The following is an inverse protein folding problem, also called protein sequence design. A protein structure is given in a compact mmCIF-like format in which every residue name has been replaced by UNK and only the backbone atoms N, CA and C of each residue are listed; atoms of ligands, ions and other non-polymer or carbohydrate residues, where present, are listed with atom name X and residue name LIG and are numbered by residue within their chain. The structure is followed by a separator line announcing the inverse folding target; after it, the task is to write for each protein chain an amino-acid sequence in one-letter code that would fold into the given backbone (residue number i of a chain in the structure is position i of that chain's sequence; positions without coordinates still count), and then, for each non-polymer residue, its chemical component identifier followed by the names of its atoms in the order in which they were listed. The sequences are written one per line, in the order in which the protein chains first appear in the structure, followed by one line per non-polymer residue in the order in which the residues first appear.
data_IF_558256436644
#
_entry.id   IF_558256436644
#
_cell.length_a   1.000
_cell.length_b   1.000
_cell.length_c   1.000
_cell.angle_alpha   90.00
_cell.angle_beta   90.00
_cell.angle_gamma   90.00
#
_symmetry.space_group_name_H-M   'P 1'
#
loop_
_entity.id
_entity.type
_entity.pdbx_description
1 polymer ?
#
# COMPACT_ATOMS: atom_id res chain seq x y z
N UNK A 1 6.88 37.66 -21.72
CA UNK A 1 7.47 37.06 -20.47
C UNK A 1 7.07 37.31 -19.00
N UNK A 2 6.06 36.13 -18.64
CA UNK A 2 5.45 36.41 -17.32
C UNK A 2 6.39 37.41 -16.56
N UNK A 3 5.51 38.53 -15.56
CA UNK A 3 5.80 38.63 -14.49
C UNK A 3 6.12 37.22 -13.26
N UNK A 4 7.03 37.16 -12.50
CA UNK A 4 7.48 36.29 -12.04
C UNK A 4 7.75 34.35 -12.09
N UNK A 5 7.80 34.46 -14.28
CA UNK A 5 7.84 32.97 -14.51
C UNK A 5 6.63 32.11 -14.60
N UNK A 6 5.63 32.44 -13.68
CA UNK A 6 4.37 31.98 -13.61
C UNK A 6 3.12 32.01 -14.40
N UNK A 7 2.67 30.98 -14.98
CA UNK A 7 1.84 30.86 -16.18
C UNK A 7 0.24 31.46 -15.59
N UNK A 8 -0.39 32.25 -15.51
CA UNK A 8 -1.88 32.76 -14.94
C UNK A 8 -2.91 32.37 -15.74
N UNK A 9 -2.05 32.21 -16.74
CA UNK A 9 -3.73 31.47 -18.22
C UNK A 9 -3.05 30.73 -19.13
N UNK A 10 -3.22 29.67 -19.84
CA UNK A 10 -3.54 29.01 -21.03
C UNK A 10 -4.78 29.22 -21.74
N UNK A 11 -4.51 28.36 -23.05
CA UNK A 11 -5.85 27.85 -23.99
C UNK A 11 -7.10 27.14 -23.25
N UNK A 12 -6.60 26.72 -22.33
CA UNK A 12 -8.26 25.81 -21.33
C UNK A 12 -7.95 25.81 -20.13
N UNK A 13 -7.17 26.36 -19.54
CA UNK A 13 -7.16 27.12 -17.80
C UNK A 13 -6.89 28.29 -17.91
N UNK A 14 -7.27 28.52 -16.50
CA UNK A 14 -6.90 29.51 -15.06
C UNK A 14 -6.00 29.04 -13.98
N UNK A 15 -4.81 29.71 -13.81
CA UNK A 15 -4.24 29.44 -12.40
C UNK A 15 -3.61 30.30 -11.15
N UNK A 16 -3.90 29.85 -10.46
CA UNK A 16 -3.62 30.71 -9.35
C UNK A 16 -2.94 30.42 -8.45
N UNK A 17 -1.66 31.19 -7.99
CA UNK A 17 -0.91 30.70 -6.98
C UNK A 17 -0.80 31.81 -5.20
N UNK A 18 -0.50 30.61 -4.76
CA UNK A 18 0.19 31.40 -3.11
C UNK A 18 1.70 32.07 -3.33
N UNK A 19 1.22 32.72 -2.21
CA UNK A 19 2.63 33.75 -2.29
C UNK A 19 4.01 33.38 -2.16
N UNK A 20 3.98 31.79 -1.92
CA UNK A 20 5.57 31.39 -2.03
C UNK A 20 5.32 30.48 -3.42
N UNK A 21 4.08 30.58 -4.35
CA UNK A 21 4.62 30.07 -6.13
C UNK A 21 3.90 28.88 -6.04
N UNK A 22 3.27 28.24 -5.25
CA UNK A 22 2.61 27.19 -4.85
C UNK A 22 1.42 26.72 -5.67
N UNK A 23 0.99 26.43 -6.70
CA UNK A 23 -0.41 26.63 -7.59
C UNK A 23 -1.23 26.21 -6.81
N UNK A 24 -2.62 27.07 -5.99
CA UNK A 24 -3.40 26.70 -5.29
C UNK A 24 -5.14 26.39 -6.07
N UNK A 25 -4.67 27.39 -7.05
CA UNK A 25 -5.87 26.62 -7.88
C UNK A 25 -5.98 26.67 -9.43
N UNK A 26 -7.00 25.27 -10.40
CA UNK A 26 -6.63 25.38 -11.58
C UNK A 26 -8.05 25.45 -11.73
N UNK A 27 -8.79 25.95 -13.07
CA UNK A 27 -10.15 26.25 -13.11
C UNK A 27 -10.08 26.11 -14.68
N UNK A 28 -11.25 25.42 -15.81
CA UNK A 28 -11.19 26.11 -16.44
C UNK A 28 -11.75 27.14 -17.15
N UNK A 29 -11.19 27.28 -18.80
CA UNK A 29 -10.79 28.88 -18.58
C UNK A 29 -12.06 28.68 -20.00
N UNK A 30 -13.48 29.61 -19.25
CA UNK A 30 -14.64 29.81 -20.46
C UNK A 30 -14.07 30.76 -21.57
N UNK A 31 -14.18 30.94 -22.33
CA UNK A 31 -14.24 31.93 -23.61
C UNK A 31 -15.14 33.11 -23.50
N UNK A 32 -14.68 34.14 -23.58
CA UNK A 32 -16.01 35.25 -23.53
C UNK A 32 -16.98 34.95 -24.93
N UNK A 33 -18.32 34.82 -24.56
CA UNK A 33 -19.63 34.71 -25.61
C UNK A 33 -19.28 33.05 -25.53
N UNK A 34 -19.48 32.49 -24.94
CA UNK A 34 -19.62 31.22 -24.73
C UNK A 34 -20.35 30.72 -23.11
N UNK A 35 -21.50 30.11 -23.69
CA UNK A 35 -22.21 29.73 -22.27
C UNK A 35 -21.95 28.29 -21.97
N UNK A 36 -22.02 28.81 -20.39
CA UNK A 36 -21.55 27.47 -19.81
C UNK A 36 -22.03 26.51 -19.57
N UNK A 37 -21.37 25.11 -20.09
CA UNK A 37 -21.94 24.18 -20.49
C UNK A 37 -21.96 23.08 -19.49
N UNK A 38 -21.59 23.22 -18.06
CA UNK A 38 -22.26 22.41 -16.98
C UNK A 38 -21.09 21.76 -16.57
N UNK A 39 -19.91 22.03 -16.99
CA UNK A 39 -19.35 21.03 -16.77
C UNK A 39 -17.74 21.07 -16.24
N UNK A 40 -17.36 22.43 -16.21
CA UNK A 40 -16.69 23.16 -15.40
C UNK A 40 -16.13 22.44 -14.19
N UNK A 41 -14.42 22.12 -14.20
CA UNK A 41 -14.02 21.77 -13.00
C UNK A 41 -12.93 23.03 -12.41
N UNK A 42 -12.98 22.74 -11.14
CA UNK A 42 -12.22 23.53 -10.08
C UNK A 42 -11.24 22.61 -9.49
N UNK A 43 -10.01 22.64 -9.93
CA UNK A 43 -9.19 21.88 -8.84
C UNK A 43 -8.17 22.81 -7.60
N UNK A 44 -8.73 22.42 -6.79
CA UNK A 44 -7.68 23.18 -5.25
C UNK A 44 -6.57 22.25 -4.59
N UNK A 45 -5.12 22.83 -4.66
CA UNK A 45 -3.97 22.70 -4.09
C UNK A 45 -4.13 23.08 -2.50
N UNK A 46 -3.53 21.83 -1.27
CA UNK A 46 -3.42 22.40 0.09
C UNK A 46 -1.98 21.63 0.23
N UNK A 47 -0.95 22.40 0.68
CA UNK A 47 0.49 22.19 1.11
C UNK A 47 -0.09 22.36 2.96
N UNK A 48 1.22 21.83 3.13
CA UNK A 48 1.47 21.41 4.48
C UNK A 48 2.80 22.98 4.93
N UNK A 49 3.20 23.01 6.23
CA UNK A 49 4.52 24.49 6.43
C UNK A 49 5.56 23.63 5.82
N UNK A 50 5.65 22.19 5.20
CA UNK A 50 6.91 21.85 4.66
C UNK A 50 6.67 22.20 3.35
N UNK A 51 5.59 22.52 2.60
CA UNK A 51 5.71 22.95 1.47
C UNK A 51 5.03 21.70 0.31
N UNK A 52 4.65 20.56 1.16
CA UNK A 52 4.16 19.21 0.75
C UNK A 52 2.84 19.52 0.49
N UNK A 53 2.03 18.85 -0.75
CA UNK A 53 0.68 18.80 -1.30
C UNK A 53 -0.18 17.78 -0.56
N UNK A 54 -0.69 17.84 0.65
CA UNK A 54 -1.05 17.16 1.52
C UNK A 54 -2.60 16.93 1.19
N UNK A 55 -3.59 17.89 0.17
CA UNK A 55 -5.13 18.12 -0.21
C UNK A 55 -5.11 18.54 -1.63
N UNK A 56 -5.95 17.64 -2.22
CA UNK A 56 -6.62 18.04 -3.36
C UNK A 56 -7.95 17.80 -3.52
N UNK A 57 -8.78 18.86 -4.06
CA UNK A 57 -9.63 18.64 -4.34
C UNK A 57 -10.36 18.85 -5.72
N UNK A 58 -11.32 17.99 -6.66
CA UNK A 58 -11.91 18.34 -7.58
C UNK A 58 -13.41 18.66 -7.52
N UNK A 59 -13.82 19.89 -7.87
CA UNK A 59 -15.46 19.72 -8.15
C UNK A 59 -15.73 20.23 -9.62
N UNK A 60 -16.75 19.61 -9.45
CA UNK A 60 -18.08 20.29 -10.64
C UNK A 60 -19.09 20.98 -9.80
N UNK A 61 -19.48 22.09 -10.27
CA UNK A 61 -20.69 23.13 -9.43
C UNK A 61 -20.37 22.70 -7.71
N UNK A 62 -19.42 23.31 -6.98
CA UNK A 62 -18.68 22.99 -5.83
C UNK A 62 -19.27 21.57 -5.68
N UNK A 63 -19.77 20.89 -6.03
CA UNK A 63 -19.86 19.39 -5.65
C UNK A 63 -18.65 18.62 -5.55
N UNK A 64 -17.77 17.71 -4.94
CA UNK A 64 -16.67 16.90 -4.99
C UNK A 64 -16.91 15.85 -6.42
N UNK A 65 -15.92 15.85 -6.94
CA UNK A 65 -15.99 14.42 -8.14
C UNK A 65 -14.34 14.02 -7.10
N UNK A 66 -13.34 14.24 -6.89
CA UNK A 66 -11.87 13.98 -6.30
C UNK A 66 -11.89 14.65 -5.21
N UNK A 67 -11.54 13.62 -3.98
CA UNK A 67 -10.73 14.19 -2.90
C UNK A 67 -9.39 13.38 -2.82
N UNK A 68 -8.34 13.97 -2.30
CA UNK A 68 -6.87 12.95 -2.01
C UNK A 68 -6.31 13.48 -1.44
N UNK A 69 -6.04 12.46 -0.55
CA UNK A 69 -5.05 12.77 0.60
C UNK A 69 -3.38 12.20 0.19
N UNK A 70 -2.62 13.00 0.97
CA UNK A 70 -1.16 12.57 0.64
C UNK A 70 -0.59 12.65 2.03
N UNK A 71 0.22 11.68 2.23
CA UNK A 71 1.22 11.21 3.86
C UNK A 71 2.53 11.49 3.48
N UNK A 72 2.95 11.80 3.94
CA UNK A 72 4.71 11.78 4.00
C UNK A 72 5.72 10.89 5.20
N UNK A 73 6.62 10.95 4.87
CA UNK A 73 7.93 10.79 5.99
C UNK A 73 8.44 11.77 6.23
N UNK A 74 9.35 12.19 7.49
CA UNK A 74 10.24 13.11 7.80
C UNK A 74 11.02 13.47 6.79
N UNK A 75 11.83 13.17 5.73
CA UNK A 75 12.78 13.25 4.88
C UNK A 75 11.87 13.73 3.30
N UNK A 76 10.36 14.26 3.64
CA UNK A 76 9.92 13.85 2.39
C UNK A 76 9.46 13.25 1.31
N UNK A 77 8.90 12.06 1.69
CA UNK A 77 8.99 11.32 0.64
C UNK A 77 7.59 10.95 0.74
N UNK A 78 6.60 10.89 -0.12
CA UNK A 78 5.16 10.62 0.06
C UNK A 78 5.56 8.87 0.13
N UNK A 79 4.82 8.56 1.44
CA UNK A 79 4.40 6.91 1.80
C UNK A 79 3.19 6.47 2.10
N UNK A 80 2.06 7.68 1.58
CA UNK A 80 0.85 7.06 1.23
C UNK A 80 -0.04 8.29 0.21
N UNK A 81 -1.30 7.42 -0.73
CA UNK A 81 -1.89 8.45 -1.37
C UNK A 81 -3.24 7.81 -1.14
N UNK A 82 -4.09 8.55 -0.72
CA UNK A 82 -5.38 8.52 -0.28
C UNK A 82 -6.25 9.00 -1.12
N UNK A 83 -7.61 8.49 -1.80
CA UNK A 83 -8.51 9.04 -2.87
C UNK A 83 -9.87 8.48 -2.70
N UNK A 84 -10.63 9.11 -2.65
CA UNK A 84 -11.68 9.36 -2.26
C UNK A 84 -12.33 9.87 -3.74
N UNK A 85 -13.05 9.29 -4.35
CA UNK A 85 -13.89 9.65 -5.84
C UNK A 85 -15.73 9.43 -5.88
N UNK A 86 -16.00 9.96 -6.26
CA UNK A 86 -17.64 10.03 -6.77
C UNK A 86 -18.11 9.10 -7.08
N UNK A 87 -18.60 8.25 -6.36
CA UNK A 87 -19.56 6.89 -7.10
C UNK A 87 -21.20 7.21 -6.01
N UNK A 88 -21.86 6.37 -7.35
CA UNK A 88 -23.32 6.11 -6.19
C UNK A 88 -23.68 4.94 -5.81
N UNK A 89 -24.02 5.46 -4.55
CA UNK A 89 -24.14 4.26 -3.54
C UNK A 89 -25.35 3.43 -3.43
N UNK A 90 -25.42 2.43 -2.71
CA UNK A 90 -26.61 1.80 -2.90
C UNK A 90 -27.86 1.96 -2.49
N UNK A 91 -28.20 3.76 -2.53
CA UNK A 91 -29.58 3.86 -2.79
C UNK A 91 -29.61 5.27 -3.97
N UNK A 92 -28.25 5.15 -4.97
CA UNK A 92 -28.25 6.09 -5.94
C UNK A 92 -28.06 6.99 -5.50
N UNK A 93 -27.68 7.95 -4.31
CA UNK A 93 -27.30 9.11 -4.18
C UNK A 93 -25.84 9.16 -4.37
N UNK A 94 -25.29 10.51 -5.23
CA UNK A 94 -23.72 10.55 -5.54
C UNK A 94 -22.79 11.26 -4.83
N UNK A 95 -22.25 10.91 -3.89
CA UNK A 95 -21.22 10.88 -2.88
C UNK A 95 -19.52 10.69 -3.24
N UNK A 96 -18.52 11.21 -2.86
CA UNK A 96 -17.84 10.54 -2.54
C UNK A 96 -17.59 9.28 -1.60
N UNK A 97 -16.89 8.34 -2.47
CA UNK A 97 -16.70 6.71 -1.82
C UNK A 97 -16.85 7.12 -0.08
N UNK A 98 -17.46 5.56 0.35
CA UNK A 98 -17.15 5.62 2.18
C UNK A 98 -15.75 5.59 2.29
N UNK A 99 -15.01 4.62 1.58
CA UNK A 99 -13.73 4.16 1.93
C UNK A 99 -12.89 4.99 0.76
N UNK A 100 -11.60 5.43 1.12
CA UNK A 100 -10.47 5.85 0.40
C UNK A 100 -9.93 4.55 -0.65
N UNK A 101 -9.45 4.75 -1.49
CA UNK A 101 -8.48 4.11 -2.32
C UNK A 101 -7.33 4.02 -1.66
N UNK A 102 -6.24 3.54 -1.23
CA UNK A 102 -5.20 3.87 -0.87
C UNK A 102 -3.91 2.83 -1.54
N UNK A 103 -2.80 3.91 -1.61
CA UNK A 103 -2.08 3.57 -2.28
C UNK A 103 -0.44 3.96 -1.53
N UNK A 104 0.19 2.73 -1.25
CA UNK A 104 1.08 2.72 -0.47
C UNK A 104 2.66 2.43 -0.99
N UNK A 105 3.58 3.34 -0.45
CA UNK A 105 4.93 3.79 -1.34
C UNK A 105 5.82 3.52 -0.39
N UNK A 106 6.58 2.20 -0.32
CA UNK A 106 8.07 2.08 0.18
C UNK A 106 9.47 2.16 -0.33
N UNK A 107 9.93 2.92 0.45
CA UNK A 107 10.69 3.49 -0.03
C UNK A 107 12.43 2.51 0.67
N UNK A 108 13.56 2.94 -0.25
CA UNK A 108 14.92 2.36 0.38
C UNK A 108 15.57 3.60 0.05
N UNK A 109 16.70 4.30 1.62
CA UNK A 109 16.68 5.90 0.29
C UNK A 109 15.78 6.18 -0.27
N UNK A 110 16.13 7.19 -0.87
CA UNK A 110 16.07 7.86 -2.30
C UNK A 110 14.99 7.07 -3.33
N UNK A 111 15.28 5.37 -2.90
CA UNK A 111 14.51 5.11 -4.31
C UNK A 111 13.28 4.25 -3.82
N UNK A 112 12.15 4.50 -4.82
CA UNK A 112 10.75 4.06 -4.47
C UNK A 112 10.77 2.27 -4.72
N UNK A 113 10.83 1.57 -4.23
CA UNK A 113 11.01 -0.35 -4.21
C UNK A 113 9.97 -0.79 -4.08
N UNK A 114 8.59 0.05 -3.37
CA UNK A 114 7.33 -0.76 -3.13
C UNK A 114 6.48 0.05 -3.88
N UNK A 115 5.22 -0.19 -4.37
CA UNK A 115 4.39 0.23 -4.72
C UNK A 115 3.06 -0.64 -4.45
N UNK A 116 2.16 -0.27 -3.39
CA UNK A 116 0.96 -1.39 -3.02
C UNK A 116 -0.42 -0.58 -2.92
N UNK A 117 -1.10 -1.51 -3.57
CA UNK A 117 -2.82 -0.66 -3.19
C UNK A 117 -3.34 -2.40 -3.23
N UNK A 118 -5.10 -2.13 -3.21
CA UNK A 118 -5.96 -3.06 -2.99
C UNK A 118 -5.74 -4.23 -4.18
N UNK A 119 -5.39 -3.71 -5.57
CA UNK A 119 -5.30 -5.04 -6.57
C UNK A 119 -3.82 -5.47 -6.36
N UNK A 120 -2.90 -4.57 -6.43
CA UNK A 120 -1.41 -5.19 -6.60
C UNK A 120 -0.54 -4.39 -5.54
N UNK A 121 0.62 -5.61 -5.63
CA UNK A 121 1.86 -5.25 -5.18
C UNK A 121 3.13 -5.07 -6.22
N UNK A 122 3.19 -3.96 -6.59
CA UNK A 122 4.41 -3.67 -7.28
C UNK A 122 6.40 -3.70 -6.51
N UNK A 123 6.82 -4.55 -6.70
CA UNK A 123 8.57 -4.67 -5.87
C UNK A 123 9.25 -4.17 -7.05
N UNK A 124 10.35 -2.77 -7.42
CA UNK A 124 11.52 -2.39 -7.53
C UNK A 124 12.84 -2.67 -6.91
N UNK A 125 13.70 -3.42 -7.98
CA UNK A 125 15.00 -3.95 -7.28
C UNK A 125 15.98 -3.29 -7.90
N UNK A 126 16.69 -2.17 -7.67
CA UNK A 126 17.43 -1.72 -8.35
C UNK A 126 18.72 -2.39 -8.02
N UNK A 127 19.82 -1.73 -9.14
CA UNK A 127 21.36 -2.20 -9.13
C UNK A 127 21.85 -1.16 -7.81
N UNK A 128 22.91 -2.29 -6.98
CA UNK A 128 23.66 -1.83 -5.84
C UNK A 128 24.44 -0.18 -5.96
N UNK A 129 23.65 1.09 -5.65
CA UNK A 129 24.00 2.35 -5.33
C UNK A 129 23.72 3.12 -6.73
N UNK A 130 22.33 2.51 -7.39
CA UNK A 130 22.32 3.15 -8.72
C UNK A 130 20.80 3.55 -8.66
N UNK A 131 20.00 4.61 -9.15
CA UNK A 131 18.70 4.34 -9.62
C UNK A 131 18.35 3.15 -10.82
N UNK A 132 18.77 2.76 -11.61
CA UNK A 132 18.82 1.83 -12.92
C UNK A 132 18.43 0.72 -12.15
N UNK A 133 17.00 0.29 -12.77
CA UNK A 133 15.85 -1.03 -11.90
C UNK A 133 16.38 -2.34 -13.11
N UNK A 134 16.42 -3.24 -12.10
CA UNK A 134 17.29 -4.87 -12.26
C UNK A 134 15.66 -5.43 -13.16
N UNK A 135 14.95 -5.47 -11.72
CA UNK A 135 13.82 -6.29 -11.69
C UNK A 135 12.52 -5.25 -11.34
N UNK A 136 11.54 -5.61 -11.95
CA UNK A 136 10.19 -5.79 -11.32
C UNK A 136 9.46 -6.44 -11.41
N UNK A 137 8.75 -6.71 -9.95
CA UNK A 137 7.77 -7.75 -9.63
C UNK A 137 6.53 -7.48 -9.30
N UNK A 138 5.58 -8.06 -9.85
CA UNK A 138 4.22 -7.58 -9.81
C UNK A 138 3.43 -8.89 -9.04
N UNK A 139 2.62 -8.74 -7.69
CA UNK A 139 2.28 -9.63 -7.34
C UNK A 139 0.69 -8.88 -7.03
N UNK A 140 -0.48 -9.62 -7.62
CA UNK A 140 -1.57 -9.41 -6.58
C UNK A 140 -1.46 -9.51 -5.65
N UNK A 141 -2.69 -8.28 -4.76
CA UNK A 141 -2.70 -8.72 -3.13
C UNK A 141 -3.29 -9.78 -2.62
N UNK A 142 -4.60 -9.82 -3.77
CA UNK A 142 -5.13 -11.50 -3.50
C UNK A 142 -4.29 -12.59 -3.53
N UNK A 143 -2.89 -13.07 -4.38
CA UNK A 143 -2.30 -13.68 -4.21
C UNK A 143 -1.05 -13.28 -2.85
N UNK A 144 -1.21 -12.13 -2.29
CA UNK A 144 -0.60 -12.14 -1.04
C UNK A 144 -1.00 -12.41 -0.18
N UNK A 145 -2.49 -12.49 -0.25
CA UNK A 145 -3.22 -12.53 1.17
C UNK A 145 -3.39 -14.27 1.44
N UNK A 146 -3.35 -14.99 0.38
CA UNK A 146 -3.00 -16.29 0.50
C UNK A 146 -1.70 -16.96 1.15
N UNK A 147 -0.36 -16.10 1.32
CA UNK A 147 0.39 -16.29 1.91
C UNK A 147 0.30 -16.14 3.74
N UNK A 148 -0.46 -15.41 4.10
CA UNK A 148 -1.18 -15.68 5.48
C UNK A 148 -1.59 -17.56 5.79
N UNK A 149 -0.75 -17.76 6.73
CA UNK A 149 -0.95 -18.66 6.99
C UNK A 149 -0.97 -19.21 8.46
N UNK A 150 -1.94 -19.41 9.48
CA UNK A 150 -2.07 -19.81 10.93
C UNK A 150 -0.64 -20.71 10.99
N UNK A 151 -0.69 -19.76 12.51
CA UNK A 151 1.14 -20.69 13.27
C UNK A 151 1.01 -21.92 13.48
N UNK A 152 1.39 -22.34 14.40
CA UNK A 152 1.42 -23.83 14.42
C UNK A 152 1.00 -23.73 16.91
N UNK A 153 1.08 -22.75 16.56
CA UNK A 153 0.27 -22.37 17.76
C UNK A 153 -1.36 -22.37 17.60
N UNK A 154 -1.72 -21.70 16.74
CA UNK A 154 -2.76 -21.19 16.49
C UNK A 154 -3.62 -22.38 16.04
N UNK A 155 -3.09 -23.30 15.38
CA UNK A 155 -3.62 -24.32 15.15
C UNK A 155 -3.84 -25.66 16.09
N UNK A 156 -2.73 -26.07 16.87
CA UNK A 156 -2.96 -27.10 17.92
C UNK A 156 -4.18 -26.04 19.06
N UNK A 157 -3.95 -24.83 19.07
CA UNK A 157 -5.09 -24.06 19.91
C UNK A 157 -6.72 -24.77 19.43
N UNK A 158 -6.84 -24.56 18.07
CA UNK A 158 -7.96 -24.86 17.23
C UNK A 158 -8.46 -26.01 17.59
N UNK A 159 -7.39 -27.37 17.72
CA UNK A 159 -7.81 -28.38 17.45
C UNK A 159 -7.61 -29.42 19.13
N UNK A 160 -7.77 -28.40 20.20
CA UNK A 160 -6.90 -28.97 21.63
C UNK A 160 -7.85 -29.00 22.70
N UNK A 161 -9.02 -28.85 22.08
CA UNK A 161 -10.83 -29.34 22.90
C UNK A 161 -11.16 -31.03 22.61
N UNK A 162 -11.69 -31.64 23.95
CA UNK A 162 -11.74 -32.91 23.84
C UNK A 162 -13.18 -32.50 23.13
N UNK A 163 -13.90 -31.34 23.32
CA UNK A 163 -15.38 -31.07 22.35
C UNK A 163 -15.27 -30.31 21.31
N UNK A 164 -14.30 -30.22 20.89
CA UNK A 164 -14.02 -29.34 19.55
C UNK A 164 -13.77 -27.60 19.97
N UNK A 165 -13.69 -27.85 21.30
CA UNK A 165 -13.97 -26.12 21.79
C UNK A 165 -12.46 -25.71 21.46
N UNK A 166 -12.14 -24.25 21.45
CA UNK A 166 -10.83 -23.65 21.74
C UNK A 166 -10.20 -23.71 22.81
N UNK A 167 -9.14 -24.45 23.21
CA UNK A 167 -8.42 -24.07 23.90
C UNK A 167 -7.42 -22.08 24.30
N UNK A 168 -6.71 -21.91 25.48
CA UNK A 168 -6.36 -20.73 25.46
C UNK A 168 -5.12 -21.30 25.80
N UNK A 169 -3.73 -20.98 25.14
CA UNK A 169 -2.52 -21.35 25.21
C UNK A 169 -1.98 -20.46 26.27
N UNK A 170 -1.00 -20.40 27.39
CA UNK A 170 -0.26 -19.50 27.91
C UNK A 170 0.90 -18.72 27.10
N UNK A 171 0.78 -17.87 27.17
CA UNK A 171 1.77 -17.47 26.44
C UNK A 171 3.49 -17.49 25.88
N UNK A 172 3.94 -18.42 26.94
CA UNK A 172 5.38 -19.48 27.22
C UNK A 172 5.23 -20.49 25.97
N UNK A 173 4.13 -20.96 25.60
CA UNK A 173 3.89 -21.94 25.41
C UNK A 173 3.58 -21.36 23.87
N UNK A 174 3.26 -20.46 23.52
CA UNK A 174 2.77 -20.13 21.92
C UNK A 174 4.35 -19.36 21.93
N UNK A 175 5.22 -18.77 22.12
CA UNK A 175 6.91 -18.34 22.05
C UNK A 175 7.23 -19.61 21.62
N UNK A 176 7.17 -21.00 22.12
CA UNK A 176 7.26 -22.09 22.23
C UNK A 176 7.43 -22.46 21.29
N UNK A 177 6.00 -23.03 20.70
CA UNK A 177 5.45 -23.30 19.71
C UNK A 177 6.24 -22.43 18.44
N UNK A 178 5.98 -20.83 18.41
CA UNK A 178 6.24 -20.16 17.07
C UNK A 178 7.90 -20.13 16.91
N UNK A 179 8.86 -20.02 17.72
CA UNK A 179 9.82 -20.72 17.71
C UNK A 179 10.67 -22.07 17.53
N UNK A 180 9.71 -22.86 17.75
CA UNK A 180 9.80 -24.64 16.85
C UNK A 180 9.19 -24.62 15.65
N UNK A 181 8.56 -23.43 15.64
CA UNK A 181 7.86 -23.60 13.61
C UNK A 181 8.68 -22.76 12.67
N UNK A 182 9.47 -21.60 13.84
CA UNK A 182 10.52 -20.88 12.98
C UNK A 182 11.78 -22.09 12.61
N UNK A 183 11.87 -22.71 13.62
CA UNK A 183 13.19 -23.81 13.54
C UNK A 183 12.62 -25.05 12.45
N UNK A 184 11.56 -25.21 12.62
CA UNK A 184 11.28 -26.33 11.22
C UNK A 184 11.42 -26.18 10.13
N UNK A 185 10.73 -24.55 9.48
CA UNK A 185 10.78 -24.11 8.38
C UNK A 185 11.87 -23.61 8.13
N UNK A 186 13.06 -23.45 8.93
CA UNK A 186 14.55 -23.15 8.18
C UNK A 186 15.36 -24.45 8.86
N UNK A 187 14.57 -25.76 8.52
CA UNK A 187 15.62 -26.65 8.62
C UNK A 187 16.38 -27.08 9.69
N UNK A 188 16.27 -26.36 10.98
CA UNK A 188 16.79 -26.31 11.76
C UNK A 188 16.89 -26.18 13.12
N UNK A 189 16.11 -27.52 13.55
CA UNK A 189 15.55 -27.50 14.83
C UNK A 189 16.95 -27.74 15.73
N UNK A 190 16.51 -27.25 16.92
CA UNK A 190 17.57 -27.00 18.18
C UNK A 190 17.66 -28.16 18.91
N UNK A 191 18.24 -28.69 19.70
CA UNK A 191 19.03 -29.53 20.23
C UNK A 191 17.37 -29.46 22.01
N UNK A 192 17.58 -27.91 22.24
CA UNK A 192 16.70 -27.59 23.21
C UNK A 192 15.10 -28.29 22.64
N UNK A 193 14.17 -27.63 21.60
CA UNK A 193 13.10 -27.64 20.77
C UNK A 193 12.94 -29.57 20.42
N UNK A 194 13.91 -30.35 20.48
CA UNK A 194 13.89 -31.58 20.16
C UNK A 194 13.70 -32.42 21.74
N UNK A 195 14.19 -32.14 22.49
CA UNK A 195 14.37 -32.31 23.88
C UNK A 195 12.92 -32.45 24.33
N UNK A 196 12.52 -30.87 24.52
CA UNK A 196 11.08 -30.37 25.08
C UNK A 196 9.97 -31.23 23.91
N UNK A 197 10.29 -31.50 23.09
CA UNK A 197 9.11 -32.33 22.29
C UNK A 197 9.26 -34.12 22.98
N UNK A 198 10.61 -34.37 22.84
CA UNK A 198 10.75 -35.94 23.37
C UNK A 198 9.89 -36.04 24.61
N UNK A 199 10.11 -34.79 25.95
CA UNK A 199 9.48 -34.91 27.03
C UNK A 199 7.96 -34.70 26.91
N UNK A 200 7.39 -34.31 25.77
CA UNK A 200 5.45 -34.42 25.57
C UNK A 200 5.55 -35.53 24.93
N UNK A 201 6.55 -36.59 24.28
CA UNK A 201 6.08 -38.01 23.33
C UNK A 201 5.84 -36.90 22.42
N UNK A 202 6.29 -35.86 21.84
CA UNK A 202 6.27 -35.37 19.97
C UNK A 202 7.58 -35.56 19.40
N UNK A 203 7.13 -35.57 18.26
CA UNK A 203 8.33 -35.61 17.15
C UNK A 203 8.19 -34.83 16.24
N UNK A 204 9.44 -34.02 15.89
CA UNK A 204 9.63 -33.08 14.99
C UNK A 204 8.24 -33.27 13.53
N UNK A 205 8.39 -34.29 13.22
CA UNK A 205 7.57 -34.73 12.22
C UNK A 205 5.98 -34.62 11.96
N UNK A 206 5.70 -34.95 13.66
CA UNK A 206 4.48 -35.00 14.03
C UNK A 206 4.11 -33.29 14.30
N UNK A 207 4.80 -32.40 14.50
CA UNK A 207 4.58 -30.72 14.65
C UNK A 207 4.72 -30.20 13.08
N UNK A 208 5.74 -30.73 12.18
CA UNK A 208 5.50 -30.38 10.74
C UNK A 208 4.24 -30.98 10.20
N UNK A 209 3.81 -31.96 10.47
CA UNK A 209 2.30 -32.01 10.04
C UNK A 209 1.39 -31.49 10.37
N UNK A 210 1.79 -30.69 11.45
CA UNK A 210 0.30 -29.67 12.10
C UNK A 210 0.22 -28.23 11.42
N UNK A 211 1.63 -28.16 10.62
CA UNK A 211 2.00 -26.93 10.35
C UNK A 211 1.17 -26.36 8.96
N UNK A 212 0.24 -25.44 8.63
CA UNK A 212 -0.42 -25.00 7.09
C UNK A 212 1.36 -24.84 6.45
N UNK A 213 0.46 -25.48 5.10
CA UNK A 213 1.78 -25.75 4.32
C UNK A 213 2.04 -24.21 3.72
N UNK A 214 3.26 -23.50 3.25
CA UNK A 214 4.42 -22.78 3.19
C UNK A 214 3.62 -22.38 1.20
N UNK A 215 2.97 -21.34 1.51
CA UNK A 215 2.62 -20.66 -0.26
C UNK A 215 3.84 -19.72 -0.96
N UNK A 216 3.38 -20.51 -1.71
CA UNK A 216 4.62 -19.39 -3.19
C UNK A 216 3.84 -18.70 -3.56
N UNK A 217 3.38 -17.18 -3.60
CA UNK A 217 2.91 -16.57 -4.31
C UNK A 217 2.59 -15.78 -6.05
N UNK A 218 2.05 -16.30 -6.87
CA UNK A 218 2.31 -15.89 -7.93
C UNK A 218 3.03 -14.92 -8.36
N UNK A 219 3.07 -14.63 -9.02
CA UNK A 219 4.02 -13.42 -9.72
C UNK A 219 4.61 -13.15 -10.85
N UNK A 220 4.63 -11.80 -11.43
CA UNK A 220 4.98 -11.48 -13.03
C UNK A 220 6.61 -10.86 -12.61
N UNK A 221 7.46 -11.08 -13.40
CA UNK A 221 8.59 -10.63 -13.38
C UNK A 221 9.13 -9.99 -14.71
N UNK A 222 9.56 -8.78 -14.48
CA UNK A 222 9.79 -8.05 -15.76
C UNK A 222 11.33 -7.95 -15.60
N UNK A 223 12.07 -8.59 -16.15
CA UNK A 223 13.42 -8.11 -16.31
C UNK A 223 13.92 -6.17 -17.13
N UNK A 224 14.56 -5.56 -16.66
CA UNK A 224 15.41 -4.46 -17.14
C UNK A 224 16.30 -5.12 -17.43
N UNK A 225 16.78 -4.76 -19.23
CA UNK A 225 17.89 -4.72 -20.11
C UNK A 225 18.42 -2.84 -20.13
N UNK A 226 19.24 -3.00 -19.27
CA UNK A 226 20.06 -1.47 -19.81
C UNK A 226 21.24 -1.85 -20.90
N UNK A 227 21.24 -1.49 -22.12
CA UNK A 227 22.32 -1.42 -22.74
C UNK A 227 23.05 -0.20 -22.49
N UNK A 228 23.97 -0.31 -21.98
CA UNK A 228 24.82 0.82 -22.11
C UNK A 228 25.71 0.41 -23.23
N UNK A 229 25.44 1.07 -24.26
CA UNK A 229 26.18 1.09 -25.20
C UNK A 229 27.08 2.79 -25.74
#
# INVERSE_FOLDING_TARGET
MWPDNRIARDAHYLYRYDRHGRLTEKTDLIPEGVIRTDDERTHRYHYDSQHRLVHYTRTQYAEPLVESRYLYDPLGRRVAKRVWRRERDLTGWMSLSRKPQVTWYGWDGDRLTTIQNDRTRIQTIYQPGSFTPLIRVETATGELAKTQRRSLADTLQQSGGEDGGSVVFPPVLVQMLDRLESEILADRVSEESRRWLASCGLTVEQMQNQMDPVYTPARKIHLYHCDHR
#
